data_IF_928143004722
#
_entry.id   IF_928143004722
#
_cell.length_a   1.000
_cell.length_b   1.000
_cell.length_c   1.000
_cell.angle_alpha   90.00
_cell.angle_beta   90.00
_cell.angle_gamma   90.00
#
_symmetry.space_group_name_H-M   'P 1'
#
loop_
_entity.id
_entity.type
_entity.pdbx_description
1 polymer ?
#
# COMPACT_ATOMS: atom_id res chain seq x y z
N UNK A 1 4.04 -13.76 8.55
CA UNK A 1 4.41 -12.36 7.95
C UNK A 1 3.60 -11.38 8.94
N UNK A 2 4.03 -10.34 9.55
CA UNK A 2 2.82 -9.45 10.78
C UNK A 2 3.17 -7.92 10.10
N UNK A 3 2.16 -7.81 9.52
CA UNK A 3 1.93 -6.32 9.03
C UNK A 3 2.27 -5.37 10.25
N UNK A 4 2.01 -5.60 11.55
CA UNK A 4 2.40 -4.48 12.50
C UNK A 4 3.65 -3.73 12.59
N UNK A 5 4.47 -5.39 11.98
CA UNK A 5 6.03 -4.88 12.20
C UNK A 5 6.42 -3.91 10.96
N UNK A 6 5.73 -3.93 9.95
CA UNK A 6 6.01 -3.07 9.10
C UNK A 6 5.51 -1.42 8.97
N UNK A 7 4.42 -1.47 9.80
CA UNK A 7 3.88 -0.47 10.32
C UNK A 7 4.90 0.44 10.89
N UNK A 8 5.00 -0.54 12.19
CA UNK A 8 6.14 -0.13 12.67
C UNK A 8 6.96 0.61 12.55
N UNK A 9 7.75 0.48 11.47
CA UNK A 9 9.03 0.96 10.83
C UNK A 9 8.84 2.47 10.02
N UNK A 10 7.08 2.70 10.40
CA UNK A 10 7.33 3.76 9.65
C UNK A 10 6.41 5.27 10.96
N UNK A 11 6.75 4.52 12.06
CA UNK A 11 6.27 5.12 13.18
C UNK A 11 6.75 6.85 12.99
N UNK A 12 8.48 7.05 13.35
CA UNK A 12 9.04 8.14 13.27
C UNK A 12 7.76 8.83 12.16
N UNK A 13 8.33 8.55 10.92
CA UNK A 13 7.49 9.49 10.09
C UNK A 13 6.00 10.41 10.51
N UNK A 14 5.19 9.08 11.11
CA UNK A 14 3.62 9.05 11.29
C UNK A 14 3.96 10.37 11.84
N UNK A 15 4.69 10.22 13.10
CA UNK A 15 4.32 11.13 13.95
C UNK A 15 4.82 12.75 13.82
N UNK A 16 6.15 12.87 12.88
CA UNK A 16 5.95 14.01 12.54
C UNK A 16 5.13 14.63 11.29
N UNK A 17 4.30 13.86 11.48
CA UNK A 17 3.10 14.28 10.13
C UNK A 17 1.73 14.44 10.53
N UNK A 18 1.63 13.54 12.14
CA UNK A 18 0.37 13.59 12.82
C UNK A 18 -0.86 13.02 12.04
N UNK A 19 0.34 11.84 11.73
CA UNK A 19 -0.64 10.27 10.98
C UNK A 19 -1.14 9.47 11.59
N UNK A 20 -1.68 8.98 11.88
CA UNK A 20 -2.29 7.24 12.43
C UNK A 20 -2.10 6.07 11.20
N UNK A 21 -1.65 4.96 11.71
CA UNK A 21 -1.93 4.19 10.68
C UNK A 21 -2.87 2.98 11.89
N UNK A 22 -3.90 2.53 11.52
CA UNK A 22 -4.66 1.39 11.85
C UNK A 22 -4.82 -0.04 11.11
N UNK A 23 -5.10 -0.73 11.57
CA UNK A 23 -5.15 -2.05 11.09
C UNK A 23 -6.18 -3.06 11.87
N UNK A 24 -7.34 -2.99 10.40
CA UNK A 24 -8.53 -4.21 11.38
C UNK A 24 -8.48 -5.25 10.29
N UNK A 25 -7.97 -6.11 11.13
CA UNK A 25 -7.92 -7.60 10.56
C UNK A 25 -8.99 -8.54 11.43
N UNK A 26 -10.13 -9.70 11.02
CA UNK A 26 -10.69 -10.49 11.52
C UNK A 26 -10.24 -11.39 12.31
N UNK A 27 -9.38 -12.01 11.30
CA UNK A 27 -7.91 -13.39 11.95
C UNK A 27 -7.05 -13.16 11.81
N UNK A 28 -6.07 -13.99 12.40
CA UNK A 28 -4.81 -14.34 11.87
C UNK A 28 -4.29 -15.12 10.52
N UNK A 29 -4.22 -14.11 9.54
CA UNK A 29 -4.00 -14.20 8.22
C UNK A 29 -2.52 -15.05 8.38
N UNK A 30 -2.00 -16.18 7.57
CA UNK A 30 -0.55 -16.17 7.13
C UNK A 30 -0.80 -16.53 5.71
N UNK A 31 0.47 -15.53 5.17
CA UNK A 31 0.63 -16.04 4.02
C UNK A 31 1.58 -16.35 3.27
N UNK A 32 2.11 -17.59 2.86
CA UNK A 32 2.99 -17.96 2.93
C UNK A 32 4.32 -17.23 1.11
N UNK A 33 4.73 -16.55 1.41
CA UNK A 33 4.93 -16.17 0.59
C UNK A 33 6.86 -15.83 0.71
N UNK A 34 7.44 -15.09 0.18
CA UNK A 34 8.93 -14.81 0.58
C UNK A 34 8.50 -13.25 1.47
N UNK A 35 8.86 -13.44 2.39
CA UNK A 35 8.80 -12.35 3.88
C UNK A 35 9.18 -11.05 3.17
N UNK A 36 10.84 -10.78 2.98
CA UNK A 36 11.04 -10.16 2.44
C UNK A 36 10.32 -8.99 1.73
N UNK A 37 9.96 -9.84 0.72
CA UNK A 37 9.52 -9.26 -1.18
C UNK A 37 8.29 -8.76 -0.94
N UNK A 38 7.61 -9.27 0.63
CA UNK A 38 5.93 -9.06 0.85
C UNK A 38 6.41 -7.92 1.43
N UNK A 39 7.16 -7.96 2.61
CA UNK A 39 7.36 -6.36 3.28
C UNK A 39 7.91 -5.64 2.15
N UNK A 40 8.39 -5.50 1.34
CA UNK A 40 8.43 -4.51 0.62
C UNK A 40 7.33 -4.36 -0.49
N UNK A 41 6.68 -4.89 -0.82
CA UNK A 41 5.63 -4.43 -1.02
C UNK A 41 4.57 -3.84 -0.13
N UNK A 42 4.37 -4.20 0.68
CA UNK A 42 3.42 -3.07 1.89
C UNK A 42 4.16 -2.34 2.18
N UNK A 43 5.17 -1.75 2.61
CA UNK A 43 6.25 -1.02 2.68
C UNK A 43 6.05 0.04 1.63
N UNK A 44 6.34 -0.05 0.61
CA UNK A 44 6.01 0.62 -0.93
C UNK A 44 4.84 1.36 -0.91
N UNK A 45 3.54 0.36 -0.58
CA UNK A 45 2.81 0.92 -0.73
C UNK A 45 2.27 2.10 0.81
N UNK A 46 2.20 1.36 1.51
CA UNK A 46 2.24 2.25 2.72
C UNK A 46 3.19 3.76 2.97
N UNK A 47 4.24 3.93 2.17
CA UNK A 47 4.94 4.57 2.17
C UNK A 47 4.68 5.60 1.29
N UNK A 48 3.94 5.23 0.31
CA UNK A 48 2.65 5.66 -0.91
C UNK A 48 1.67 6.45 -0.27
N UNK A 49 1.22 5.54 0.69
CA UNK A 49 -0.62 6.37 1.27
C UNK A 49 0.17 7.58 2.14
N UNK A 50 1.23 7.48 3.12
CA UNK A 50 1.92 8.43 3.67
C UNK A 50 2.08 9.60 2.85
N UNK A 51 2.95 9.15 1.78
CA UNK A 51 2.96 10.63 1.08
C UNK A 51 1.72 11.62 0.49
N UNK A 52 0.52 10.54 0.09
CA UNK A 52 -0.25 11.21 -0.61
C UNK A 52 -1.36 11.93 0.08
N UNK A 53 -1.38 11.17 1.49
CA UNK A 53 -2.39 11.23 2.66
C UNK A 53 -2.37 12.75 2.88
N UNK A 54 -3.68 13.14 2.97
CA UNK A 54 -3.51 15.04 4.34
C UNK A 54 -2.77 14.73 5.23
N UNK A 55 -2.65 16.22 5.95
CA UNK A 55 -2.01 16.06 7.43
C UNK A 55 -3.11 15.55 8.40
N UNK A 56 -2.96 15.17 9.37
CA UNK A 56 -3.67 14.54 10.82
C UNK A 56 -4.74 13.66 9.91
N UNK A 57 -4.14 12.72 8.87
CA UNK A 57 -5.33 11.76 8.50
C UNK A 57 -4.69 10.42 9.09
N UNK A 58 -6.05 9.40 9.16
CA UNK A 58 -5.72 8.05 9.64
C UNK A 58 -5.83 7.19 8.86
N UNK A 59 -4.73 6.49 8.67
CA UNK A 59 -4.44 5.64 7.02
C UNK A 59 -4.96 4.76 7.99
N UNK A 60 -6.16 3.59 7.25
CA UNK A 60 -6.40 2.63 7.50
C UNK A 60 -6.07 1.30 6.66
N UNK A 61 -5.15 0.24 7.47
CA UNK A 61 -5.42 -1.35 6.19
C UNK A 61 -6.57 -2.18 7.17
N UNK A 62 -7.06 -2.51 6.30
CA UNK A 62 -7.93 -3.57 6.73
C UNK A 62 -7.46 -4.87 5.50
N UNK A 63 -7.64 -6.06 6.44
CA UNK A 63 -6.91 -6.97 5.91
C UNK A 63 -8.01 -8.32 5.76
N UNK A 64 -8.43 -9.24 4.98
CA UNK A 64 -9.68 -9.82 4.62
C UNK A 64 -9.51 -10.96 4.22
N UNK A 65 -9.82 -11.98 4.54
CA UNK A 65 -9.81 -13.11 3.18
C UNK A 65 -11.21 -14.20 3.14
N UNK A 66 -11.05 -14.53 1.84
CA UNK A 66 -12.17 -15.13 1.60
C UNK A 66 -11.78 -16.87 1.52
N UNK A 67 -12.32 -17.97 0.55
CA UNK A 67 -12.09 -19.43 0.45
C UNK A 67 -10.23 -19.28 -0.37
N UNK A 68 -10.02 -18.33 -0.80
CA UNK A 68 -9.10 -18.38 -1.89
C UNK A 68 -7.82 -17.30 -1.39
N UNK A 69 -8.44 -16.39 -1.10
CA UNK A 69 -7.35 -15.39 -1.39
C UNK A 69 -7.42 -14.52 -0.25
N UNK A 70 -6.15 -13.94 0.15
CA UNK A 70 -5.96 -12.79 1.39
C UNK A 70 -6.09 -11.27 0.53
N UNK A 71 -6.79 -10.28 0.90
CA UNK A 71 -7.13 -8.85 0.64
C UNK A 71 -7.23 -8.24 1.55
N UNK A 72 -5.62 -7.12 0.74
CA UNK A 72 -5.19 -6.08 2.07
C UNK A 72 -5.59 -4.57 1.26
N UNK A 73 -6.25 -3.82 1.80
CA UNK A 73 -6.35 -2.69 1.29
C UNK A 73 -6.18 -1.36 2.73
N UNK A 74 -5.18 -1.04 1.56
CA UNK A 74 -4.64 0.64 2.40
C UNK A 74 -5.45 1.48 1.97
N UNK A 75 -5.93 2.35 2.43
CA UNK A 75 -6.93 3.55 2.56
C UNK A 75 -6.23 4.31 3.29
N UNK A 76 -6.42 5.76 2.32
CA UNK A 76 -5.94 6.72 2.70
C UNK A 76 -6.36 8.44 2.38
N UNK A 77 -6.61 9.31 3.14
CA UNK A 77 -7.74 10.63 2.54
C UNK A 77 -6.57 11.55 2.15
N UNK A 78 -6.89 12.14 0.90
CA UNK A 78 -6.14 13.02 0.04
C UNK A 78 -6.76 13.12 -1.01
N UNK A 79 -5.64 14.28 -1.90
CA UNK A 79 -6.59 14.67 -3.47
C UNK A 79 -6.94 13.33 -4.03
N UNK A 80 -7.65 13.60 -5.29
CA UNK A 80 -8.37 12.17 -5.80
C UNK A 80 -7.20 12.65 -7.01
N UNK A 81 -6.89 11.30 -7.07
CA UNK A 81 -5.95 10.48 -8.72
C UNK A 81 -6.46 10.85 -9.48
N UNK A 82 -6.38 11.54 -10.52
CA UNK A 82 -7.66 11.23 -11.50
C UNK A 82 -7.13 10.33 -12.31
N UNK A 83 -8.07 9.82 -13.29
CA UNK A 83 -7.97 8.21 -13.64
C UNK A 83 -7.16 7.58 -14.48
N UNK A 84 -6.88 9.21 -15.47
CA UNK A 84 -5.60 8.35 -16.29
C UNK A 84 -4.13 8.66 -15.80
N UNK A 85 -4.28 9.19 -14.51
CA UNK A 85 -2.98 9.17 -13.91
C UNK A 85 -2.92 7.60 -12.93
N UNK A 86 -3.92 7.25 -12.43
CA UNK A 86 -4.32 5.77 -11.60
C UNK A 86 -3.72 4.42 -12.75
N UNK A 87 -3.99 5.02 -14.01
CA UNK A 87 -3.77 3.93 -15.07
C UNK A 87 -2.28 3.86 -14.93
N UNK A 88 -1.48 4.59 -14.97
CA UNK A 88 0.00 4.35 -15.17
C UNK A 88 0.83 4.49 -14.00
N UNK A 89 0.07 4.58 -12.73
CA UNK A 89 0.79 4.84 -11.08
C UNK A 89 1.52 3.63 -10.75
N UNK A 90 1.48 2.60 -11.89
CA UNK A 90 2.22 1.20 -11.75
C UNK A 90 3.64 0.97 -12.69
N UNK A 91 3.45 2.15 -13.43
CA UNK A 91 4.60 2.79 -14.64
C UNK A 91 6.29 2.63 -13.76
N UNK A 92 7.07 2.03 -14.31
CA UNK A 92 8.41 2.98 -14.27
C UNK A 92 8.79 4.09 -13.96
N UNK A 93 9.41 4.81 -13.30
CA UNK A 93 9.55 6.24 -12.85
C UNK A 93 8.85 7.33 -13.36
N UNK A 94 7.10 6.89 -13.20
CA UNK A 94 6.39 7.58 -12.94
C UNK A 94 5.37 8.03 -11.79
N UNK A 95 5.49 9.27 -11.66
CA UNK A 95 5.06 10.18 -10.48
C UNK A 95 3.73 10.72 -10.65
N UNK A 96 2.76 10.56 -10.04
CA UNK A 96 1.50 11.06 -10.02
C UNK A 96 1.02 12.90 -9.91
N UNK A 97 1.85 13.12 -8.89
CA UNK A 97 2.71 14.40 -8.34
C UNK A 97 3.40 14.80 -8.97
N UNK A 98 3.54 16.29 -9.66
CA UNK A 98 4.84 16.83 -10.23
C UNK A 98 5.21 17.75 -9.29
N UNK A 99 5.53 17.06 -8.07
CA UNK A 99 6.64 17.49 -6.84
C UNK A 99 7.45 17.04 -7.15
N UNK A 100 8.89 17.59 -6.89
CA UNK A 100 9.88 17.42 -7.03
C UNK A 100 10.39 16.87 -5.54
N UNK A 101 9.66 17.16 -4.53
CA UNK A 101 9.96 16.99 -3.32
C UNK A 101 10.36 15.89 -2.80
N UNK A 102 11.46 15.45 -2.72
CA UNK A 102 11.67 13.88 -2.17
C UNK A 102 11.65 13.70 -1.21
N UNK A 103 10.91 13.97 -0.15
CA UNK A 103 11.32 13.53 0.97
C UNK A 103 11.04 12.56 1.44
N UNK A 104 10.41 12.12 0.60
CA UNK A 104 9.91 10.59 0.93
C UNK A 104 10.51 9.26 -0.27
N UNK A 105 11.45 10.03 -1.14
CA UNK A 105 12.11 9.23 -1.69
C UNK A 105 11.51 8.53 -3.25
N UNK A 106 10.72 9.40 -3.64
CA UNK A 106 10.12 8.59 -4.56
C UNK A 106 10.69 8.77 -5.52
N UNK A 107 11.65 7.69 -5.83
CA UNK A 107 12.09 7.29 -7.24
C UNK A 107 10.91 6.79 -8.51
N UNK A 108 9.74 6.85 -8.27
CA UNK A 108 9.33 6.32 -9.11
C UNK A 108 9.10 4.52 -8.77
N UNK A 109 10.09 3.90 -8.91
CA UNK A 109 9.97 2.59 -8.88
C UNK A 109 9.18 1.78 -7.65
N UNK A 110 8.72 2.46 -6.88
CA UNK A 110 8.23 1.86 -5.84
C UNK A 110 6.92 0.66 -6.09
N UNK A 111 5.86 1.77 -6.21
CA UNK A 111 5.10 0.26 -7.11
C UNK A 111 4.87 -0.18 -7.85
N UNK A 112 6.51 0.33 -8.93
CA UNK A 112 5.95 -0.77 -10.26
C UNK A 112 7.08 -1.95 -9.40
N UNK A 113 7.84 -2.00 -8.58
CA UNK A 113 8.20 -2.97 -7.67
C UNK A 113 7.70 -4.06 -7.19
N UNK A 114 6.44 -3.18 -6.79
CA UNK A 114 5.37 -3.80 -5.71
C UNK A 114 4.57 -5.02 -6.53
N UNK A 115 3.95 -3.83 -7.81
CA UNK A 115 3.12 -4.59 -8.99
C UNK A 115 4.11 -6.35 -9.27
N UNK A 116 5.52 -6.29 -9.46
CA UNK A 116 5.94 -7.33 -10.21
C UNK A 116 6.12 -8.49 -8.73
N UNK A 117 6.37 -7.86 -8.03
CA UNK A 117 6.42 -8.59 -6.58
C UNK A 117 5.11 -9.53 -6.54
N UNK A 118 3.97 -8.77 -6.68
CA UNK A 118 2.63 -9.07 -6.25
C UNK A 118 2.19 -10.37 -7.35
N UNK A 119 2.60 -10.06 -8.50
CA UNK A 119 2.42 -10.86 -9.89
C UNK A 119 3.08 -11.90 -9.56
N UNK A 120 4.31 -11.94 -9.47
CA UNK A 120 5.35 -13.08 -9.31
C UNK A 120 4.92 -13.84 -8.45
N UNK A 121 3.85 -13.38 -7.24
CA UNK A 121 2.81 -14.43 -6.12
C UNK A 121 1.50 -15.05 -6.58
N UNK A 122 1.41 -14.56 -8.17
CA UNK A 122 0.06 -14.90 -8.49
C UNK A 122 -0.97 -13.93 -8.15
N UNK A 123 -0.83 -13.17 -7.13
CA UNK A 123 -1.61 -11.98 -6.91
C UNK A 123 -2.19 -10.67 -8.02
N UNK A 124 -2.87 -9.77 -7.75
CA UNK A 124 -2.82 -8.43 -8.34
C UNK A 124 -2.94 -7.22 -7.19
N UNK A 125 -2.72 -6.16 -8.03
CA UNK A 125 -2.88 -4.96 -7.00
C UNK A 125 -3.73 -4.03 -7.84
N UNK A 126 -4.38 -3.33 -7.17
CA UNK A 126 -5.11 -2.15 -7.98
C UNK A 126 -5.36 -1.36 -7.07
N UNK A 127 -5.39 -0.10 -7.56
CA UNK A 127 -5.50 1.13 -7.13
C UNK A 127 -6.54 1.91 -7.52
N UNK A 128 -7.41 2.50 -6.99
CA UNK A 128 -8.60 3.36 -6.98
C UNK A 128 -8.72 4.84 -6.32
N UNK A 129 -9.38 5.62 -6.50
CA UNK A 129 -9.32 6.79 -5.87
C UNK A 129 -10.63 7.71 -6.37
N UNK A 130 -11.08 8.13 -5.43
CA UNK A 130 -12.21 8.91 -5.26
C UNK A 130 -12.39 10.69 -4.60
N UNK A 131 -13.33 11.52 -4.58
CA UNK A 131 -13.23 12.66 -3.35
C UNK A 131 -12.88 12.47 -2.26
N UNK A 132 -13.32 10.99 -1.53
CA UNK A 132 -13.20 10.88 -0.30
C UNK A 132 -11.69 10.17 -0.26
N UNK A 133 -11.11 9.20 -1.20
CA UNK A 133 -10.37 8.60 -0.54
C UNK A 133 -9.75 7.81 -1.71
N UNK A 134 -8.33 7.26 -1.32
CA UNK A 134 -7.38 6.71 -2.12
C UNK A 134 -7.44 5.03 -1.57
N UNK A 135 -7.60 3.77 -2.70
CA UNK A 135 -7.23 2.52 -2.24
C UNK A 135 -6.81 2.02 -3.10
N UNK A 136 -5.43 1.51 -1.86
CA UNK A 136 -4.58 0.46 -2.85
C UNK A 136 -4.97 -0.79 -2.15
N UNK A 137 -5.31 -2.00 -3.03
CA UNK A 137 -5.85 -3.33 -2.71
C UNK A 137 -4.72 -4.65 -3.09
N UNK A 138 -4.50 -5.25 -2.01
CA UNK A 138 -3.17 -5.63 -2.75
C UNK A 138 -4.53 -7.56 -2.77
N UNK A 139 -4.30 -8.19 -3.63
CA UNK A 139 -4.92 -9.79 -3.50
C UNK A 139 -3.79 -10.48 -3.69
N UNK A 140 -3.45 -11.52 -2.61
CA UNK A 140 -3.10 -12.91 -2.70
C UNK A 140 -3.30 -13.92 -2.30
N UNK A 141 -2.63 -15.21 -3.04
CA UNK A 141 -3.78 -16.23 -2.69
C UNK A 141 -3.47 -17.03 -1.39
N UNK A 142 -4.02 -17.93 -1.00
CA UNK A 142 -4.03 -18.15 0.57
C UNK A 142 -3.52 -19.07 0.43
N UNK A 143 -2.07 -19.51 1.11
CA UNK A 143 -1.46 -20.82 1.79
C UNK A 143 -2.55 -21.93 1.82
N UNK A 144 -2.72 -23.03 0.53
CA UNK A 144 -3.37 -24.22 1.14
C UNK A 144 -2.13 -25.25 1.42
N UNK A 145 -2.60 -26.07 2.05
CA UNK A 145 -1.67 -27.38 2.68
C UNK A 145 -2.48 -28.04 2.00
#
# INVERSE_FOLDING_TARGET
MMLEQIVDDFYPILKENNKEITIKSDDKIIIYADSDKIARVFGNIIKNAINYSINNDKIEIEVKKDNQNVIVKVKNKGAKIPEEKLKRIFEKFYRADSSRTSKTGGSGLGLAIAKEIVELHNGKIIATSNDLETVFEVVLPLCKN
#
